data_IF_460751606985
#
_entry.id   IF_460751606985
#
_cell.length_a   1.000
_cell.length_b   1.000
_cell.length_c   1.000
_cell.angle_alpha   90.00
_cell.angle_beta   90.00
_cell.angle_gamma   90.00
#
_symmetry.space_group_name_H-M   'P 1'
#
loop_
_entity.id
_entity.type
_entity.pdbx_description
1 polymer ?
#
# COMPACT_ATOMS: atom_id res chain seq x y z
N UNK A 1 10.31 20.16 -3.90
CA UNK A 1 11.04 20.34 -2.92
C UNK A 1 9.95 20.67 -1.46
N UNK A 2 9.35 21.90 -1.93
CA UNK A 2 8.25 22.57 -0.65
C UNK A 2 7.55 20.85 0.03
N UNK A 3 7.28 20.24 -0.84
CA UNK A 3 5.96 19.14 -0.21
C UNK A 3 6.99 18.11 0.70
N UNK A 4 7.95 17.84 0.64
CA UNK A 4 9.01 17.10 1.15
C UNK A 4 9.50 17.57 2.14
N UNK A 5 9.87 19.12 2.07
CA UNK A 5 10.44 19.93 3.13
C UNK A 5 9.05 20.19 4.10
N UNK A 6 7.90 19.91 3.95
CA UNK A 6 6.61 19.57 4.90
C UNK A 6 6.44 18.41 6.21
N UNK A 7 6.47 17.68 4.93
CA UNK A 7 6.70 15.97 5.46
C UNK A 7 8.09 15.52 6.48
N UNK A 8 9.36 16.21 6.23
CA UNK A 8 9.97 16.33 7.25
C UNK A 8 10.24 17.07 8.28
N UNK A 9 8.73 18.14 8.25
CA UNK A 9 8.50 19.12 9.41
C UNK A 9 9.18 20.23 9.25
N UNK A 10 10.15 20.52 8.10
CA UNK A 10 11.26 21.66 8.30
C UNK A 10 10.27 23.03 7.71
N UNK A 11 9.69 23.21 8.86
CA UNK A 11 8.72 24.29 8.15
C UNK A 11 9.03 26.00 7.40
N UNK A 12 10.30 26.07 8.12
CA UNK A 12 11.04 27.35 7.52
C UNK A 12 11.83 27.24 6.15
N UNK A 13 12.47 26.32 5.99
CA UNK A 13 12.36 25.56 4.23
C UNK A 13 11.37 25.33 3.29
N UNK A 14 10.45 25.24 3.72
CA UNK A 14 9.10 25.18 3.51
C UNK A 14 8.57 26.33 2.96
N UNK A 15 8.52 27.18 3.49
CA UNK A 15 7.84 28.38 3.86
C UNK A 15 8.76 29.29 2.61
N UNK A 16 9.97 29.06 2.67
CA UNK A 16 10.79 30.12 1.72
C UNK A 16 10.79 29.52 0.27
N UNK A 17 10.78 27.99 0.57
CA UNK A 17 10.89 27.52 -0.83
C UNK A 17 9.13 27.81 -1.45
N UNK A 18 8.35 27.49 -0.89
CA UNK A 18 6.98 27.80 -1.39
C UNK A 18 6.72 29.68 -1.61
N UNK A 19 7.15 30.73 -0.87
CA UNK A 19 7.32 31.66 -1.30
C UNK A 19 8.01 32.08 -2.42
N UNK A 20 9.37 31.57 -2.84
CA UNK A 20 9.83 31.86 -3.95
C UNK A 20 9.32 31.15 -5.25
N UNK A 21 8.86 29.72 -5.16
CA UNK A 21 8.24 29.39 -5.96
C UNK A 21 6.70 30.09 -6.34
N UNK A 22 5.75 30.29 -5.67
CA UNK A 22 4.78 31.44 -5.65
C UNK A 22 5.28 32.56 -6.53
N UNK A 23 6.14 33.32 -5.99
CA UNK A 23 6.62 34.71 -7.17
C UNK A 23 6.88 34.32 -8.02
N UNK A 24 7.57 33.27 -8.86
CA UNK A 24 7.88 33.01 -9.76
C UNK A 24 7.01 32.62 -10.86
N UNK A 25 6.32 31.19 -10.07
CA UNK A 25 5.56 30.76 -10.73
C UNK A 25 4.20 31.22 -11.06
N UNK A 26 3.68 32.43 -10.51
CA UNK A 26 2.36 33.16 -10.31
C UNK A 26 2.65 34.92 -9.87
N UNK A 27 3.96 35.53 -10.84
CA UNK A 27 4.22 36.94 -10.39
C UNK A 27 3.14 37.93 -9.63
N UNK A 28 1.88 37.93 -10.75
CA UNK A 28 0.84 39.15 -10.69
C UNK A 28 0.25 38.45 -9.56
N UNK A 29 -0.13 37.51 -9.38
CA UNK A 29 -0.95 37.02 -8.20
C UNK A 29 -0.38 37.05 -6.88
N UNK A 30 1.06 36.93 -6.72
CA UNK A 30 1.60 36.89 -5.80
C UNK A 30 1.91 38.73 -5.78
N UNK A 31 2.31 39.41 -6.22
CA UNK A 31 2.15 40.92 -6.03
C UNK A 31 0.68 41.56 -5.91
N UNK A 32 -0.19 41.16 -6.60
CA UNK A 32 -1.65 41.73 -5.93
C UNK A 32 -1.84 41.45 -4.83
N UNK A 33 -1.68 39.90 -4.17
CA UNK A 33 -2.17 39.53 -2.86
C UNK A 33 -1.07 40.27 -1.77
N UNK A 34 0.48 40.71 -2.24
CA UNK A 34 0.77 41.11 -1.52
C UNK A 34 0.48 42.55 -0.94
N UNK A 35 0.16 43.13 -1.91
CA UNK A 35 0.36 44.94 -2.01
C UNK A 35 -1.22 45.27 -1.37
N UNK A 36 -2.25 44.19 -1.31
CA UNK A 36 -3.58 44.07 -0.26
C UNK A 36 -3.20 43.49 0.88
N UNK A 37 -2.04 42.74 1.59
CA UNK A 37 -2.13 42.18 2.82
C UNK A 37 -1.09 44.04 3.39
N UNK A 38 -0.18 44.66 2.51
CA UNK A 38 0.01 45.68 3.41
C UNK A 38 -0.83 46.84 3.75
N UNK A 39 -1.98 46.43 2.55
CA UNK A 39 -2.97 47.73 2.99
C UNK A 39 -3.54 47.26 4.44
N UNK A 40 -4.06 46.02 4.32
CA UNK A 40 -4.63 45.49 5.26
C UNK A 40 -4.29 45.97 6.98
N UNK A 41 -2.57 45.74 6.61
CA UNK A 41 -1.59 45.76 7.72
C UNK A 41 -2.43 47.17 8.99
N UNK A 42 -2.46 47.85 8.90
CA UNK A 42 -2.88 49.09 9.36
C UNK A 42 -4.30 49.12 10.70
N UNK A 43 -5.03 48.70 10.29
CA UNK A 43 -6.28 48.41 11.00
C UNK A 43 -6.36 47.15 11.94
N UNK A 44 -5.49 46.30 11.56
CA UNK A 44 -5.46 44.85 12.20
C UNK A 44 -4.70 44.80 13.19
N UNK A 45 -3.82 46.14 13.44
CA UNK A 45 -2.80 46.02 14.61
C UNK A 45 -3.14 46.55 15.71
N UNK A 46 -4.39 47.65 16.19
CA UNK A 46 -4.92 47.56 16.84
C UNK A 46 -5.64 45.84 17.88
N UNK A 47 -6.77 45.78 16.80
CA UNK A 47 -7.43 44.77 17.00
C UNK A 47 -6.24 43.22 17.54
N UNK A 48 -5.81 43.04 16.92
CA UNK A 48 -4.87 42.04 17.25
C UNK A 48 -4.36 42.02 18.56
N UNK A 49 -4.06 43.75 19.19
CA UNK A 49 -3.38 44.04 20.39
C UNK A 49 -4.35 43.94 21.44
N UNK A 50 -6.14 44.50 20.81
CA UNK A 50 -6.67 44.19 21.64
C UNK A 50 -7.09 42.30 22.11
N UNK A 51 -6.92 41.38 21.36
CA UNK A 51 -7.48 39.64 21.43
C UNK A 51 -6.12 39.64 22.48
N UNK A 52 -5.36 39.94 22.01
CA UNK A 52 -3.53 39.17 22.60
C UNK A 52 -3.56 39.84 23.71
N UNK A 53 -3.88 41.29 24.25
CA UNK A 53 -4.40 41.71 25.84
C UNK A 53 -4.88 40.96 26.63
N UNK A 54 -6.63 41.00 26.14
CA UNK A 54 -8.01 39.97 26.33
C UNK A 54 -7.29 38.56 26.94
N UNK A 55 -6.84 38.24 25.76
CA UNK A 55 -6.02 36.78 26.57
C UNK A 55 -4.95 36.54 27.30
N UNK A 56 -3.97 37.48 27.78
CA UNK A 56 -2.95 37.97 28.29
C UNK A 56 -4.00 37.91 30.00
N UNK A 57 -4.58 38.72 29.97
CA UNK A 57 -5.29 39.34 31.54
C UNK A 57 -5.78 38.30 31.75
N UNK A 58 -7.05 37.74 31.06
CA UNK A 58 -7.69 36.09 31.22
C UNK A 58 -6.55 35.04 32.02
N UNK A 59 -5.33 34.99 31.01
CA UNK A 59 -4.27 33.62 31.75
C UNK A 59 -3.84 34.12 32.75
N UNK A 60 -3.34 35.38 33.29
CA UNK A 60 -2.89 35.72 34.72
C UNK A 60 -4.13 35.54 35.85
N UNK A 61 -5.16 36.05 35.57
CA UNK A 61 -6.12 35.74 36.20
C UNK A 61 -6.39 34.23 36.79
N UNK A 62 -6.05 33.20 35.91
CA UNK A 62 -5.85 31.74 36.28
C UNK A 62 -4.46 31.24 36.68
N UNK A 63 -3.53 32.43 37.07
CA UNK A 63 -2.23 31.86 37.42
C UNK A 63 -1.85 31.41 36.20
N UNK A 64 -2.00 31.43 35.11
CA UNK A 64 -1.37 30.41 33.76
C UNK A 64 0.17 30.70 33.70
N UNK A 65 1.13 30.75 33.36
CA UNK A 65 2.17 30.92 32.37
C UNK A 65 1.59 30.91 30.96
N UNK A 66 2.14 31.37 29.83
CA UNK A 66 2.09 31.40 28.54
C UNK A 66 2.52 32.78 27.73
N UNK A 67 3.28 32.07 26.80
CA UNK A 67 3.51 33.14 25.68
C UNK A 67 2.79 32.96 24.25
N UNK A 68 1.71 33.59 24.51
CA UNK A 68 0.87 34.39 23.41
C UNK A 68 1.85 35.20 21.83
N UNK A 69 1.78 34.63 21.03
CA UNK A 69 2.40 35.07 19.56
C UNK A 69 1.34 35.38 19.02
N UNK A 70 0.92 36.02 18.16
CA UNK A 70 0.52 36.68 16.69
C UNK A 70 1.22 35.82 15.75
N UNK A 71 0.08 34.92 15.04
CA UNK A 71 0.83 34.47 13.84
C UNK A 71 0.17 35.14 12.80
N UNK A 72 1.01 35.68 11.80
CA UNK A 72 0.74 35.85 10.42
C UNK A 72 1.08 34.43 9.42
N UNK A 73 -0.13 34.74 8.78
CA UNK A 73 -0.23 33.68 7.51
C UNK A 73 0.23 33.96 6.38
N UNK A 74 1.40 33.22 5.87
CA UNK A 74 2.37 33.25 4.91
C UNK A 74 1.26 33.19 3.40
N UNK A 75 1.45 34.40 2.57
CA UNK A 75 0.90 34.44 0.81
C UNK A 75 0.57 33.35 0.90
N UNK A 76 1.69 32.37 0.40
CA UNK A 76 1.37 31.19 -0.85
C UNK A 76 0.01 30.71 -0.21
N UNK A 77 0.25 30.55 1.53
CA UNK A 77 -1.32 29.63 2.14
C UNK A 77 -1.96 30.25 2.61
N UNK A 78 -2.48 31.94 2.06
CA UNK A 78 -3.23 32.50 1.91
C UNK A 78 -4.36 32.17 0.49
N UNK A 79 -3.38 32.22 -0.48
CA UNK A 79 -3.75 31.46 -1.91
C UNK A 79 -4.13 30.38 -1.99
N UNK A 80 -3.90 29.40 -1.48
CA UNK A 80 -3.96 28.06 -1.22
C UNK A 80 -5.55 28.06 -1.20
N UNK A 81 -5.41 28.37 0.24
CA UNK A 81 -6.80 28.24 0.96
C UNK A 81 -7.50 29.47 -0.04
N UNK A 82 -8.19 30.23 -0.48
CA UNK A 82 -8.65 31.11 -1.44
C UNK A 82 -9.05 29.86 -2.36
N UNK A 83 -8.28 28.99 -2.79
CA UNK A 83 -8.30 28.29 -4.73
C UNK A 83 -9.36 27.29 -4.07
N UNK A 84 -8.76 26.49 -2.57
CA UNK A 84 -9.15 25.76 -2.23
C UNK A 84 -10.48 25.28 -1.99
N UNK A 85 -10.89 26.68 -1.52
CA UNK A 85 -12.16 26.43 -0.38
C UNK A 85 -12.92 27.73 -1.38
N UNK A 86 -12.92 28.20 -2.33
CA UNK A 86 -13.26 29.39 -3.55
C UNK A 86 -14.09 30.31 -2.66
N UNK A 87 -12.87 30.63 -1.35
CA UNK A 87 -13.19 32.26 -0.77
C UNK A 87 -12.18 33.23 -0.95
N UNK A 88 -12.91 34.51 -0.78
CA UNK A 88 -12.40 35.69 -1.26
C UNK A 88 -11.18 36.10 -0.67
N UNK A 89 -10.16 37.02 -0.41
CA UNK A 89 -9.22 37.40 0.06
C UNK A 89 -9.28 37.71 1.40
N UNK A 90 -10.98 38.61 1.65
CA UNK A 90 -10.87 39.00 2.97
C UNK A 90 -11.28 38.08 3.25
N UNK A 91 -12.43 36.96 3.08
CA UNK A 91 -12.81 35.64 4.05
C UNK A 91 -11.76 34.88 4.70
N UNK A 92 -10.72 34.67 3.60
CA UNK A 92 -9.51 34.10 4.14
C UNK A 92 -8.18 34.57 4.98
N UNK A 93 -8.14 36.04 4.94
CA UNK A 93 -7.89 37.14 5.49
C UNK A 93 -7.40 37.83 6.85
N UNK A 94 -8.86 38.09 6.76
CA UNK A 94 -9.68 38.03 8.28
C UNK A 94 -10.51 37.18 9.10
N UNK A 95 -9.05 36.36 9.44
CA UNK A 95 -8.76 35.63 10.69
C UNK A 95 -7.77 35.71 11.33
N UNK A 96 -7.93 36.42 12.57
CA UNK A 96 -7.14 36.44 13.42
C UNK A 96 -6.24 35.28 13.86
N UNK A 97 -4.54 35.23 14.02
CA UNK A 97 -4.12 33.70 14.53
C UNK A 97 -3.71 33.75 15.55
N UNK A 98 -3.56 33.29 16.27
CA UNK A 98 -2.83 33.19 17.75
C UNK A 98 -1.92 31.91 18.51
N UNK A 99 -1.00 32.07 18.53
CA UNK A 99 -0.48 30.84 18.82
C UNK A 99 0.14 31.07 20.40
N UNK A 100 -0.09 29.81 21.19
CA UNK A 100 -0.20 30.29 22.78
C UNK A 100 0.98 28.78 22.95
N UNK A 101 1.88 29.54 23.45
CA UNK A 101 3.39 28.52 24.04
C UNK A 101 3.37 28.62 25.19
N UNK A 102 3.37 26.78 25.81
CA UNK A 102 3.24 26.74 27.44
C UNK A 102 4.00 25.81 28.00
N UNK A 103 4.54 25.26 28.88
CA UNK A 103 5.25 24.55 29.30
C UNK A 103 5.17 23.02 29.07
N UNK A 104 3.75 22.59 29.59
CA UNK A 104 3.40 20.97 29.37
C UNK A 104 2.14 20.99 28.77
N UNK A 105 2.14 19.55 28.46
CA UNK A 105 0.27 18.70 27.88
C UNK A 105 -0.02 18.84 28.43
N UNK A 106 -0.45 19.25 29.68
CA UNK A 106 -1.81 19.14 31.06
C UNK A 106 -2.32 21.05 30.82
N UNK A 107 -1.07 21.69 30.82
CA UNK A 107 -1.88 22.84 30.77
C UNK A 107 -2.14 23.56 28.89
N UNK A 108 -1.62 22.68 27.76
CA UNK A 108 -2.30 23.06 26.50
C UNK A 108 -4.02 22.86 26.48
N UNK A 109 -4.35 21.88 27.55
CA UNK A 109 -5.94 21.62 28.04
C UNK A 109 -6.54 22.73 28.81
N UNK A 110 -5.48 23.30 29.83
CA UNK A 110 -5.86 23.98 30.76
C UNK A 110 -6.20 25.06 29.65
N UNK A 111 -5.31 25.61 29.21
CA UNK A 111 -5.25 26.95 28.29
C UNK A 111 -6.75 27.00 27.15
N UNK A 112 -6.65 25.50 27.01
CA UNK A 112 -8.05 25.68 25.64
C UNK A 112 -9.10 25.75 26.82
N UNK A 113 -9.49 25.34 27.65
CA UNK A 113 -10.84 25.81 28.17
C UNK A 113 -10.35 27.16 29.22
N UNK A 114 -9.57 28.02 28.92
CA UNK A 114 -9.58 29.41 29.88
C UNK A 114 -9.96 30.37 28.31
N UNK A 115 -9.43 30.00 27.19
CA UNK A 115 -9.76 30.79 25.86
C UNK A 115 -11.14 29.97 25.52
N UNK A 116 -11.87 28.92 25.65
CA UNK A 116 -13.19 28.70 25.50
C UNK A 116 -14.13 29.54 26.05
N UNK A 117 -13.89 29.77 27.47
CA UNK A 117 -14.35 30.24 28.83
C UNK A 117 -14.17 31.98 27.79
N UNK A 118 -12.87 32.51 27.04
CA UNK A 118 -12.91 33.97 26.72
C UNK A 118 -13.78 34.20 25.58
N UNK A 119 -13.67 33.13 24.47
CA UNK A 119 -14.43 33.26 23.27
C UNK A 119 -15.31 32.05 22.84
N UNK A 120 -17.03 32.35 22.52
CA UNK A 120 -17.72 30.96 22.42
C UNK A 120 -16.58 29.94 21.27
N UNK A 121 -16.65 28.63 21.25
CA UNK A 121 -15.93 27.91 20.16
C UNK A 121 -17.07 27.83 18.93
N UNK A 122 -15.97 27.81 17.65
CA UNK A 122 -16.96 27.47 16.40
C UNK A 122 -17.19 26.05 16.91
N UNK A 123 -18.62 25.42 16.40
CA UNK A 123 -18.55 23.67 16.14
C UNK A 123 -17.64 22.83 15.25
N UNK A 124 -17.79 22.05 15.71
CA UNK A 124 -16.52 21.26 14.48
C UNK A 124 -15.40 21.85 14.04
N UNK A 125 -15.12 22.66 14.75
CA UNK A 125 -13.30 23.68 14.42
C UNK A 125 -12.52 23.06 15.49
N UNK A 126 -12.94 22.47 16.18
CA UNK A 126 -11.87 22.13 17.26
C UNK A 126 -10.85 20.90 16.80
N UNK A 127 -9.55 20.56 16.47
CA UNK A 127 -8.86 19.80 16.59
C UNK A 127 -7.72 18.97 17.62
N UNK A 128 -7.94 18.17 17.69
CA UNK A 128 -6.61 17.78 18.80
C UNK A 128 -5.26 16.77 18.12
N UNK A 129 -3.99 17.60 17.81
CA UNK A 129 -3.24 17.51 17.00
C UNK A 129 -2.12 16.92 18.46
N UNK A 130 -2.78 16.86 19.94
CA UNK A 130 -1.70 16.76 20.84
C UNK A 130 -1.64 15.13 20.78
N UNK A 131 -3.02 14.53 21.52
CA UNK A 131 -3.71 12.78 20.68
C UNK A 131 -3.46 12.20 19.50
N UNK A 132 -3.97 13.25 18.38
CA UNK A 132 -3.55 12.70 17.31
C UNK A 132 -2.62 13.28 16.21
N UNK A 133 -1.11 13.46 16.59
CA UNK A 133 -0.24 14.00 15.94
C UNK A 133 -0.36 13.68 14.45
N UNK A 134 -0.02 14.93 13.65
CA UNK A 134 0.32 14.49 11.80
C UNK A 134 1.43 13.62 11.78
N UNK A 135 1.28 13.09 10.03
CA UNK A 135 2.61 12.62 9.81
C UNK A 135 3.88 12.99 9.75
N UNK A 136 3.64 14.00 10.11
CA UNK A 136 5.03 15.13 9.92
C UNK A 136 5.82 15.31 11.59
N UNK A 137 4.74 14.40 12.49
CA UNK A 137 5.48 14.61 13.58
C UNK A 137 4.27 15.86 14.81
N UNK A 138 3.85 16.98 13.91
CA UNK A 138 3.07 18.30 14.18
C UNK A 138 2.15 17.70 15.53
N UNK A 139 2.51 18.54 16.05
CA UNK A 139 1.36 18.48 17.58
C UNK A 139 1.09 20.22 17.81
N UNK A 140 -0.62 20.32 18.48
CA UNK A 140 -1.25 21.33 18.97
C UNK A 140 -2.19 20.96 18.70
N UNK A 141 -3.12 22.07 19.76
CA UNK A 141 -4.81 21.78 19.88
C UNK A 141 -5.03 22.85 18.84
N UNK A 142 -5.81 23.21 17.99
CA UNK A 142 -6.38 23.87 17.23
C UNK A 142 -7.90 24.58 17.70
N UNK A 143 -8.31 25.56 17.28
CA UNK A 143 -9.75 26.10 17.94
C UNK A 143 -9.79 27.11 17.08
N UNK A 144 -11.08 27.41 16.32
CA UNK A 144 -11.66 28.36 15.80
C UNK A 144 -12.65 29.02 16.91
N UNK A 145 -12.86 30.10 17.23
CA UNK A 145 -13.61 31.01 18.52
C UNK A 145 -14.11 31.78 17.40
N UNK A 146 -15.44 32.50 17.90
CA UNK A 146 -16.10 33.62 17.44
C UNK A 146 -15.02 34.43 18.27
N UNK A 147 -14.72 36.09 17.13
CA UNK A 147 -14.04 36.82 17.77
C UNK A 147 -15.00 38.05 17.96
N UNK A 148 -14.09 39.17 18.41
CA UNK A 148 -14.93 40.42 18.16
C UNK A 148 -15.44 41.03 17.19
N UNK A 149 -16.24 41.33 16.95
CA UNK A 149 -16.97 41.86 15.38
C UNK A 149 -17.37 40.79 13.95
N UNK A 150 -17.76 39.68 15.12
CA UNK A 150 -18.15 38.46 14.28
C UNK A 150 -16.65 37.90 13.08
N UNK A 151 -15.64 38.99 13.53
CA UNK A 151 -14.23 38.21 13.12
C UNK A 151 -13.92 36.70 13.31
N UNK A 152 -13.42 35.77 13.10
CA UNK A 152 -13.41 34.48 13.79
C UNK A 152 -11.62 34.35 14.16
N UNK A 153 -11.57 33.68 15.32
CA UNK A 153 -10.54 33.77 16.23
C UNK A 153 -9.54 32.51 16.11
N UNK A 154 -8.20 32.04 14.93
CA UNK A 154 -7.78 30.87 15.37
C UNK A 154 -6.99 31.00 16.25
N UNK A 155 -7.17 29.77 17.20
CA UNK A 155 -5.96 30.10 18.21
C UNK A 155 -5.06 27.83 18.15
N UNK A 156 -3.99 28.54 18.26
CA UNK A 156 -3.19 26.88 18.54
C UNK A 156 -2.35 27.24 19.21
N UNK A 157 -2.60 25.76 20.39
CA UNK A 157 -1.80 25.81 21.68
C UNK A 157 -1.07 24.79 21.62
N UNK A 158 0.40 25.09 22.65
CA UNK A 158 1.45 23.68 22.39
C UNK A 158 2.34 24.13 23.01
N UNK A 159 3.31 23.15 23.31
CA UNK A 159 4.48 23.06 24.89
C UNK A 159 5.57 23.69 23.85
N UNK A 160 6.78 23.90 24.40
CA UNK A 160 7.58 24.81 24.16
C UNK A 160 8.51 23.26 22.99
N UNK A 161 8.70 21.98 23.12
CA UNK A 161 9.10 20.94 22.63
C UNK A 161 8.15 20.91 21.23
N UNK A 162 6.81 20.94 21.55
CA UNK A 162 5.83 20.82 19.83
C UNK A 162 6.26 22.11 19.10
N UNK A 163 6.35 23.84 19.82
CA UNK A 163 6.89 24.98 18.95
C UNK A 163 8.13 24.10 18.38
N UNK A 164 8.93 23.49 18.69
CA UNK A 164 10.54 23.41 18.20
C UNK A 164 10.76 22.13 16.84
N UNK A 165 9.42 21.23 17.22
CA UNK A 165 9.66 20.56 16.36
C UNK A 165 8.52 20.85 15.26
N UNK A 166 7.64 21.91 15.29
CA UNK A 166 6.40 22.57 14.31
C UNK A 166 7.50 23.35 13.41
N UNK A 167 8.33 23.99 13.81
CA UNK A 167 9.10 24.90 13.32
C UNK A 167 10.53 24.14 12.61
N UNK A 168 11.22 23.57 13.38
CA UNK A 168 12.49 22.91 12.76
C UNK A 168 12.62 21.52 12.03
N UNK A 169 11.37 20.86 12.45
CA UNK A 169 11.18 19.51 11.63
C UNK A 169 11.43 18.48 12.98
N UNK A 170 11.50 17.24 12.58
CA UNK A 170 12.36 16.10 12.64
C UNK A 170 14.00 16.12 13.38
N UNK A 171 14.48 17.29 12.08
CA UNK A 171 16.20 17.38 12.27
C UNK A 171 16.24 18.00 13.39
N UNK A 172 15.79 18.94 13.98
CA UNK A 172 16.06 19.47 15.43
C UNK A 172 16.39 18.90 16.65
N UNK A 173 15.26 17.81 16.65
CA UNK A 173 15.49 17.18 17.94
C UNK A 173 16.70 15.95 17.64
N UNK A 174 17.49 15.94 16.23
CA UNK A 174 18.61 15.21 16.17
C UNK A 174 19.74 15.24 16.73
N UNK A 175 20.39 16.67 17.19
CA UNK A 175 21.57 16.94 17.99
C UNK A 175 21.19 16.89 19.48
N UNK A 176 20.19 17.10 20.04
CA UNK A 176 19.94 17.45 21.59
C UNK A 176 19.75 16.11 22.51
N UNK A 177 19.24 15.92 22.35
CA UNK A 177 19.03 14.35 23.29
C UNK A 177 18.89 12.61 22.33
N UNK A 178 20.52 12.51 23.01
CA UNK A 178 20.93 11.19 22.84
C UNK A 178 20.38 9.85 24.33
N UNK A 179 19.42 10.76 25.32
CA UNK A 179 19.10 10.62 26.41
C UNK A 179 17.56 10.42 26.65
N UNK A 180 17.37 9.36 26.80
CA UNK A 180 15.90 8.86 28.01
C UNK A 180 14.78 9.55 27.84
N UNK A 181 13.48 9.16 26.35
CA UNK A 181 12.36 9.36 26.80
C UNK A 181 11.46 8.44 25.53
N UNK A 182 10.41 6.97 25.98
CA UNK A 182 10.07 6.72 24.80
C UNK A 182 9.28 6.91 24.00
N UNK A 183 8.57 7.91 24.24
CA UNK A 183 7.36 8.44 23.28
C UNK A 183 7.25 9.37 22.45
N UNK A 184 8.23 9.89 22.59
CA UNK A 184 8.60 10.69 21.54
C UNK A 184 9.71 10.53 20.28
N UNK A 185 10.37 9.05 20.31
CA UNK A 185 10.81 7.94 19.36
C UNK A 185 9.56 7.70 18.24
N UNK A 186 8.36 7.97 18.04
CA UNK A 186 7.84 7.47 17.58
C UNK A 186 7.71 8.23 16.62
N UNK A 187 7.89 10.11 16.42
CA UNK A 187 7.71 10.50 14.91
C UNK A 187 9.38 10.30 14.65
N UNK A 188 9.97 10.25 14.87
CA UNK A 188 11.86 9.93 14.54
C UNK A 188 11.55 8.55 13.49
N UNK A 189 10.87 7.46 14.58
CA UNK A 189 11.12 6.36 14.02
C UNK A 189 9.56 6.05 12.89
N UNK A 190 8.70 7.14 12.74
CA UNK A 190 7.41 7.03 11.44
C UNK A 190 9.00 7.60 10.33
N UNK A 191 9.34 8.56 10.80
CA UNK A 191 10.44 9.59 9.18
C UNK A 191 11.49 8.67 8.70
N UNK A 192 12.37 7.73 9.58
CA UNK A 192 13.32 6.44 9.44
C UNK A 192 12.24 5.73 8.49
N UNK A 193 11.45 4.83 9.01
CA UNK A 193 11.00 3.87 8.51
C UNK A 193 10.22 4.51 7.61
N UNK A 194 9.59 5.83 6.70
CA UNK A 194 9.52 6.02 5.84
C UNK A 194 10.42 6.06 4.82
N UNK A 195 11.63 7.03 5.19
CA UNK A 195 12.68 6.91 4.45
C UNK A 195 13.42 5.30 3.73
N UNK A 196 13.47 4.74 4.89
CA UNK A 196 13.45 3.12 4.81
C UNK A 196 13.06 2.76 3.83
N UNK A 197 11.16 2.71 4.00
CA UNK A 197 10.56 2.27 3.36
C UNK A 197 10.60 2.83 1.41
N UNK A 198 11.17 3.81 1.84
CA UNK A 198 11.48 4.62 -0.02
C UNK A 198 12.71 3.77 -0.64
N UNK A 199 13.70 3.89 0.34
CA UNK A 199 15.20 3.04 0.30
C UNK A 199 14.89 1.86 0.04
N UNK A 200 13.73 0.69 0.10
CA UNK A 200 13.55 -0.21 0.32
C UNK A 200 12.41 -0.46 -0.80
N UNK A 201 12.24 0.44 -1.38
CA UNK A 201 11.50 0.45 -2.83
C UNK A 201 12.56 0.72 -3.57
N UNK A 202 13.53 1.23 -3.88
CA UNK A 202 14.55 1.46 -4.21
C UNK A 202 15.02 0.00 -4.66
N UNK A 203 15.57 -0.40 -3.42
CA UNK A 203 16.30 -2.12 -3.76
C UNK A 203 15.12 -2.89 -4.71
N UNK A 204 13.92 -2.86 -4.40
CA UNK A 204 13.41 -3.67 -5.08
C UNK A 204 12.70 -3.07 -6.13
N UNK A 205 12.51 -1.85 -6.93
CA UNK A 205 11.66 -1.79 -8.01
C UNK A 205 12.87 -1.39 -9.04
N UNK A 206 12.68 -2.29 -10.10
CA UNK A 206 13.09 -2.55 -11.58
C UNK A 206 13.10 -1.68 -12.25
N UNK A 207 12.49 -0.57 -11.85
CA UNK A 207 12.04 0.55 -13.14
C UNK A 207 11.65 2.20 -12.18
N UNK A 208 13.25 3.20 -12.43
CA UNK A 208 13.17 4.14 -11.75
C UNK A 208 11.98 4.95 -12.27
N UNK A 209 10.80 5.06 -13.03
CA UNK A 209 9.89 5.69 -13.31
C UNK A 209 8.77 5.02 -12.68
N UNK A 210 7.93 3.56 -12.11
CA UNK A 210 7.72 3.03 -11.01
C UNK A 210 8.24 3.74 -9.86
N UNK A 211 9.36 4.08 -9.58
CA UNK A 211 9.96 4.15 -8.44
C UNK A 211 8.93 5.72 -8.35
N UNK A 212 9.38 6.61 -9.28
CA UNK A 212 9.51 7.98 -9.08
C UNK A 212 7.23 8.11 -8.97
N UNK A 213 6.27 6.95 -9.27
CA UNK A 213 5.19 7.42 -9.63
C UNK A 213 4.47 6.83 -7.97
N UNK A 214 5.14 5.83 -7.28
CA UNK A 214 5.17 5.18 -5.89
C UNK A 214 5.78 6.21 -4.98
N UNK A 215 6.42 6.66 -5.43
CA UNK A 215 7.16 7.99 -4.31
C UNK A 215 6.40 9.29 -4.07
N UNK A 216 5.81 9.74 -5.58
CA UNK A 216 4.57 10.84 -5.80
C UNK A 216 3.40 10.68 -4.92
N UNK A 217 3.10 9.14 -5.47
CA UNK A 217 1.76 8.54 -4.52
C UNK A 217 2.05 8.94 -3.24
N UNK A 218 3.18 8.19 -2.57
CA UNK A 218 3.00 8.64 -1.15
C UNK A 218 2.89 10.03 -0.30
N UNK A 219 4.02 10.73 -1.24
CA UNK A 219 3.87 12.13 -0.67
C UNK A 219 2.85 13.38 -1.01
N UNK A 220 1.73 12.93 -1.44
CA UNK A 220 0.59 13.23 -2.28
C UNK A 220 -0.77 12.41 -1.34
N UNK A 221 -1.24 12.20 -0.05
CA UNK A 221 -2.58 11.80 0.16
C UNK A 221 -2.91 12.80 1.20
N UNK A 222 -3.48 13.34 1.50
CA UNK A 222 -4.63 13.34 2.56
C UNK A 222 -4.90 12.75 3.23
N UNK A 223 -4.66 12.06 4.55
CA UNK A 223 -4.26 11.09 5.45
C UNK A 223 -5.84 10.37 6.22
N UNK A 224 -6.00 9.10 5.82
CA UNK A 224 -7.23 8.70 6.55
C UNK A 224 -6.82 7.87 7.64
N UNK A 225 -7.80 8.17 9.38
CA UNK A 225 -7.39 7.45 10.25
C UNK A 225 -8.56 6.64 10.83
N UNK A 226 -8.04 5.70 10.89
CA UNK A 226 -9.04 3.99 10.83
C UNK A 226 -8.79 3.60 12.22
N UNK A 227 -9.61 3.40 13.10
CA UNK A 227 -10.08 2.09 14.73
C UNK A 227 -9.82 1.02 14.18
N UNK A 228 -9.18 0.18 15.03
CA UNK A 228 -8.80 -1.44 14.74
C UNK A 228 -10.15 -1.79 15.98
N UNK A 229 -10.29 -2.29 16.17
CA UNK A 229 -11.42 -3.08 17.27
C UNK A 229 -11.18 -2.69 18.72
N UNK A 230 -9.85 -3.03 19.22
CA UNK A 230 -9.18 -2.51 20.16
C UNK A 230 -8.87 -1.16 20.54
N UNK A 231 -9.32 -0.19 19.52
CA UNK A 231 -8.89 1.52 19.37
C UNK A 231 -7.57 1.50 19.30
N UNK A 232 -6.86 0.67 18.55
CA UNK A 232 -5.45 1.07 17.70
C UNK A 232 -5.61 1.62 16.60
N UNK A 233 -5.05 2.98 16.06
CA UNK A 233 -5.56 3.98 15.23
C UNK A 233 -4.56 3.59 14.03
N UNK A 234 -4.66 3.22 12.91
CA UNK A 234 -4.30 2.84 11.62
C UNK A 234 -4.46 4.01 10.55
N UNK A 235 -3.18 4.46 9.74
CA UNK A 235 -3.67 5.68 9.28
C UNK A 235 -2.93 5.21 7.57
N UNK A 236 -3.57 5.69 7.06
CA UNK A 236 -3.63 5.00 5.89
C UNK A 236 -4.04 6.61 4.52
N UNK A 237 -3.40 6.24 3.41
CA UNK A 237 -3.96 7.17 2.28
C UNK A 237 -5.08 7.17 2.27
N UNK A 238 -5.65 8.77 1.97
CA UNK A 238 -7.08 8.85 1.10
C UNK A 238 -7.41 7.63 -0.16
N UNK A 239 -8.54 7.28 0.06
CA UNK A 239 -8.89 6.69 -1.41
C UNK A 239 -8.48 4.80 -0.44
N UNK A 240 -7.70 4.96 0.43
CA UNK A 240 -7.47 3.34 0.93
C UNK A 240 -9.11 2.66 1.15
N UNK A 241 -8.54 1.37 0.60
CA UNK A 241 -9.97 0.38 1.17
C UNK A 241 -9.50 -0.59 2.50
N UNK A 242 -10.49 -1.50 2.23
CA UNK A 242 -9.92 -2.50 3.63
C UNK A 242 -9.30 -3.24 3.70
N UNK A 243 -8.51 -3.77 1.89
CA UNK A 243 -7.95 -4.46 1.67
C UNK A 243 -6.62 -3.96 2.31
N UNK A 244 -6.57 -2.50 1.72
CA UNK A 244 -5.35 -1.72 2.42
C UNK A 244 -5.28 -1.74 3.81
N UNK A 245 -6.03 -1.38 4.65
CA UNK A 245 -6.31 -1.72 5.99
C UNK A 245 -5.76 -2.89 6.74
N UNK A 246 -6.70 -4.20 5.87
CA UNK A 246 -5.84 -5.36 6.30
C UNK A 246 -4.18 -5.98 6.30
N UNK A 247 -4.12 -5.07 5.16
CA UNK A 247 -1.65 -5.40 4.72
C UNK A 247 -1.14 -4.27 5.52
N UNK A 248 -2.28 -2.94 6.04
CA UNK A 248 -1.49 -2.16 7.28
C UNK A 248 -1.06 -2.78 8.60
N UNK A 249 -2.48 -3.62 8.97
CA UNK A 249 -2.26 -4.21 10.06
C UNK A 249 -0.66 -5.24 9.70
N UNK A 250 -1.28 -6.38 9.01
CA UNK A 250 0.26 -7.34 9.13
C UNK A 250 0.01 -8.13 7.71
N UNK A 251 0.91 -8.24 7.16
CA UNK A 251 0.90 -9.10 5.63
C UNK A 251 -0.01 -10.44 6.01
N UNK A 252 0.13 -11.39 6.68
CA UNK A 252 -0.48 -12.35 7.25
C UNK A 252 -1.94 -12.51 7.32
N UNK A 253 -2.62 -10.96 7.75
CA UNK A 253 -4.16 -10.67 7.93
C UNK A 253 -4.30 -10.38 6.74
N UNK A 254 -3.93 -9.57 5.25
CA UNK A 254 -4.34 -9.36 4.34
C UNK A 254 -4.60 -10.33 3.78
N UNK A 255 -3.19 -11.44 3.78
CA UNK A 255 -3.42 -12.63 2.92
C UNK A 255 -4.70 -13.74 3.17
N UNK A 256 -5.19 -13.48 4.70
CA UNK A 256 -6.23 -14.25 5.30
C UNK A 256 -7.05 -14.08 4.81
N UNK A 257 -7.38 -12.63 4.62
CA UNK A 257 -8.57 -11.69 4.78
C UNK A 257 -9.69 -12.56 3.75
N UNK A 258 -10.77 -12.23 4.54
CA UNK A 258 -12.21 -12.80 4.02
C UNK A 258 -13.10 -11.91 3.66
N UNK A 259 -13.43 -11.20 4.57
CA UNK A 259 -13.96 -10.34 4.58
C UNK A 259 -13.86 -9.14 5.78
N UNK A 260 -14.46 -8.04 5.91
CA UNK A 260 -14.49 -7.01 6.72
C UNK A 260 -16.01 -6.47 7.32
N UNK A 261 -15.84 -6.01 8.61
CA UNK A 261 -16.97 -5.42 9.26
C UNK A 261 -16.41 -3.54 8.92
N UNK A 262 -17.32 -2.80 8.84
CA UNK A 262 -17.18 -1.42 9.67
C UNK A 262 -17.95 -0.74 10.14
N UNK A 263 -17.75 -0.16 11.24
CA UNK A 263 -18.84 0.18 12.23
C UNK A 263 -19.49 -1.02 12.76
N UNK A 264 -19.15 -2.42 12.58
CA UNK A 264 -19.52 -3.17 13.01
C UNK A 264 -20.66 -3.61 12.06
N UNK A 265 -20.81 -3.15 10.88
CA UNK A 265 -21.30 -3.52 9.69
C UNK A 265 -20.78 -4.84 8.48
N UNK A 266 -20.94 -5.39 8.64
CA UNK A 266 -20.33 -6.07 7.26
C UNK A 266 -20.54 -5.53 5.81
N UNK A 267 -19.23 -5.06 5.08
CA UNK A 267 -19.13 -4.13 4.11
C UNK A 267 -18.37 -5.04 2.66
N UNK A 268 -18.40 -4.33 1.94
CA UNK A 268 -17.27 -5.52 1.09
C UNK A 268 -16.05 -4.92 0.71
N UNK A 269 -14.91 -5.96 0.31
CA UNK A 269 -13.26 -5.55 0.76
C UNK A 269 -13.20 -4.07 -0.09
N UNK A 270 -13.67 -4.24 -1.30
CA UNK A 270 -13.67 -2.62 -2.14
C UNK A 270 -13.66 -1.08 -1.54
N UNK A 271 -14.42 -1.00 -0.11
CA UNK A 271 -15.02 -0.07 -0.24
C UNK A 271 -14.13 0.60 0.52
N UNK A 272 -13.94 2.05 0.37
CA UNK A 272 -12.80 2.79 0.40
C UNK A 272 -13.31 3.60 1.98
N UNK A 273 -12.39 3.71 2.61
CA UNK A 273 -12.37 4.32 4.36
C UNK A 273 -12.10 5.63 4.28
N UNK A 274 -13.43 5.97 5.42
CA UNK A 274 -12.98 7.48 5.88
C UNK A 274 -12.87 7.40 7.32
N UNK A 275 -12.04 8.68 7.60
CA UNK A 275 -11.60 8.98 9.16
C UNK A 275 -13.09 8.96 9.92
N UNK A 276 -12.41 8.26 11.15
CA UNK A 276 -13.20 7.66 12.38
C UNK A 276 -13.97 6.55 12.15
N UNK A 277 -14.00 5.76 11.55
CA UNK A 277 -14.42 4.56 11.34
C UNK A 277 -13.67 3.71 12.11
N UNK A 278 -14.48 2.64 12.25
CA UNK A 278 -13.85 1.40 13.11
C UNK A 278 -13.94 0.09 12.03
N UNK A 279 -12.61 -0.47 12.00
CA UNK A 279 -12.33 -1.60 10.37
C UNK A 279 -12.25 -3.33 11.48
N UNK A 280 -13.01 -3.63 11.37
CA UNK A 280 -12.46 -5.20 11.58
C UNK A 280 -12.72 -6.45 10.76
N UNK A 281 -11.05 -6.64 10.00
CA UNK A 281 -11.11 -7.80 9.42
C UNK A 281 -11.75 -8.83 9.73
N UNK A 282 -12.34 -9.71 8.63
CA UNK A 282 -12.49 -11.06 9.25
C UNK A 282 -11.33 -11.88 8.43
N UNK A 283 -10.53 -13.02 8.84
CA UNK A 283 -9.47 -14.07 8.52
C UNK A 283 -10.06 -15.51 8.38
N UNK A 284 -9.82 -16.32 7.76
CA UNK A 284 -10.26 -17.75 7.86
C UNK A 284 -8.57 -18.54 7.50
N UNK A 285 -8.80 -19.17 8.21
CA UNK A 285 -7.45 -20.66 7.98
C UNK A 285 -7.53 -20.70 6.30
N UNK A 286 -6.52 -20.70 5.67
CA UNK A 286 -6.76 -21.28 4.02
C UNK A 286 -6.90 -20.28 3.27
N UNK A 287 -8.03 -19.08 3.36
CA UNK A 287 -7.62 -17.67 2.34
C UNK A 287 -6.26 -17.11 1.88
N UNK A 288 -6.89 -17.23 0.87
CA UNK A 288 -6.02 -16.74 -0.23
C UNK A 288 -6.01 -15.14 -0.85
N UNK A 289 -5.20 -14.24 -1.46
CA UNK A 289 -5.64 -13.40 -2.62
C UNK A 289 -6.08 -13.61 -3.35
N UNK A 290 -7.08 -12.61 -3.70
CA UNK A 290 -7.78 -12.82 -5.08
C UNK A 290 -7.12 -12.06 -5.82
N UNK A 291 -6.57 -12.57 -7.01
CA UNK A 291 -6.09 -11.36 -8.14
C UNK A 291 -7.07 -10.01 -8.92
N UNK A 292 -8.64 -9.91 -8.56
CA UNK A 292 -9.31 -8.73 -8.38
C UNK A 292 -9.21 -7.86 -7.58
N UNK A 293 -8.26 -8.06 -6.57
CA UNK A 293 -8.05 -6.98 -5.43
C UNK A 293 -6.95 -5.60 -6.01
N UNK A 294 -6.55 -5.88 -6.89
CA UNK A 294 -5.51 -5.39 -7.71
C UNK A 294 -5.93 -4.19 -8.52
N UNK A 295 -6.83 -4.24 -8.80
CA UNK A 295 -8.17 -3.35 -9.16
C UNK A 295 -8.38 -2.26 -7.94
N UNK A 296 -8.47 -2.23 -6.97
CA UNK A 296 -8.61 -1.28 -5.95
C UNK A 296 -8.12 -1.50 -4.83
N UNK A 297 -6.97 -1.96 -4.74
CA UNK A 297 -6.25 -1.74 -3.67
C UNK A 297 -4.54 -0.66 -4.11
N UNK A 298 -5.20 0.54 -3.06
CA UNK A 298 -4.30 1.82 -3.37
C UNK A 298 -2.99 2.01 -3.08
N UNK A 299 -2.62 0.99 -1.57
CA UNK A 299 -1.48 1.40 -1.32
C UNK A 299 -0.35 0.45 -2.08
N UNK A 300 1.13 1.32 -1.79
CA UNK A 300 2.21 0.06 -2.69
C UNK A 300 2.50 -1.25 -1.99
N UNK A 301 2.19 -1.17 -0.62
CA UNK A 301 2.08 -2.46 0.04
C UNK A 301 1.55 -3.22 -0.39
N UNK A 302 0.37 -3.15 -0.56
CA UNK A 302 -0.94 -4.16 -0.25
C UNK A 302 -0.89 -5.07 -1.50
N UNK A 303 -0.67 -4.02 -2.71
CA UNK A 303 -0.66 -4.41 -4.22
C UNK A 303 0.97 -5.09 -4.48
N UNK A 304 1.96 -4.80 -3.45
CA UNK A 304 3.25 -5.49 -4.12
C UNK A 304 3.36 -7.03 -3.02
N UNK A 305 2.49 -7.29 -2.00
CA UNK A 305 2.75 -8.28 -0.91
C UNK A 305 1.70 -9.14 -1.82
N UNK A 306 0.40 -8.57 -2.81
CA UNK A 306 -0.42 -9.52 -3.19
C UNK A 306 0.04 -10.11 -4.64
N UNK A 307 0.90 -9.01 -5.28
CA UNK A 307 1.38 -9.64 -6.64
C UNK A 307 2.66 -10.31 -6.21
N UNK A 308 3.20 -10.51 -5.12
CA UNK A 308 4.47 -11.43 -4.54
C UNK A 308 4.06 -12.70 -4.12
N UNK A 309 2.09 -12.92 -3.22
CA UNK A 309 1.20 -13.92 -3.22
C UNK A 309 1.54 -14.72 -4.58
N UNK A 310 0.70 -14.06 -5.79
CA UNK A 310 0.27 -14.59 -6.58
C UNK A 310 1.60 -15.51 -7.75
N UNK A 311 2.78 -14.70 -7.44
CA UNK A 311 3.93 -15.13 -8.24
C UNK A 311 4.46 -16.28 -7.76
N UNK A 312 4.53 -16.62 -6.42
CA UNK A 312 5.18 -17.42 -5.87
C UNK A 312 3.98 -18.74 -5.42
N UNK A 313 2.45 -18.14 -5.64
CA UNK A 313 1.55 -19.51 -5.81
C UNK A 313 1.44 -19.89 -7.42
N UNK A 314 1.38 -19.46 -8.29
CA UNK A 314 2.07 -20.24 -10.00
C UNK A 314 3.24 -20.58 -9.95
N UNK A 315 4.82 -20.14 -9.36
CA UNK A 315 5.98 -20.71 -9.13
C UNK A 315 5.57 -21.96 -8.19
N UNK A 316 4.89 -22.56 -7.23
CA UNK A 316 4.66 -23.76 -6.51
C UNK A 316 3.69 -24.72 -7.17
N UNK A 317 2.82 -23.90 -7.75
CA UNK A 317 1.87 -25.14 -8.82
C UNK A 317 2.55 -25.64 -10.02
N UNK A 318 3.46 -24.41 -10.83
CA UNK A 318 3.66 -24.97 -11.69
C UNK A 318 5.02 -25.94 -11.22
N UNK A 319 6.21 -25.79 -10.30
CA UNK A 319 6.81 -26.74 -9.89
C UNK A 319 6.19 -28.24 -9.59
N UNK A 320 4.62 -28.12 -8.81
CA UNK A 320 4.33 -29.36 -8.25
C UNK A 320 3.79 -29.93 -9.56
N UNK A 321 3.01 -29.41 -10.97
CA UNK A 321 3.08 -29.78 -12.30
C UNK A 321 3.74 -30.12 -12.97
N UNK A 322 5.20 -29.99 -13.32
CA UNK A 322 6.31 -29.79 -13.81
C UNK A 322 6.87 -31.11 -13.07
N UNK A 323 6.94 -31.47 -11.79
CA UNK A 323 7.16 -32.51 -11.23
C UNK A 323 6.53 -34.06 -11.70
N UNK A 324 5.09 -33.99 -11.25
CA UNK A 324 4.20 -34.83 -12.22
C UNK A 324 4.69 -35.01 -13.60
N UNK A 325 4.75 -34.20 -14.35
CA UNK A 325 5.20 -34.46 -15.90
C UNK A 325 6.46 -35.21 -15.82
N UNK A 326 7.48 -34.62 -15.57
CA UNK A 326 8.94 -35.40 -15.56
C UNK A 326 8.71 -36.77 -14.64
N UNK A 327 8.28 -37.03 -13.40
CA UNK A 327 7.80 -38.38 -13.13
C UNK A 327 7.25 -39.23 -13.89
N UNK A 328 6.14 -38.14 -14.51
CA UNK A 328 5.23 -39.40 -15.98
C UNK A 328 6.04 -40.39 -16.82
N UNK A 329 6.91 -39.61 -17.49
CA UNK A 329 8.13 -39.40 -18.58
C UNK A 329 9.01 -40.00 -18.31
N UNK A 330 9.51 -40.60 -16.76
CA UNK A 330 10.65 -41.14 -16.14
C UNK A 330 10.43 -42.55 -16.19
N UNK A 331 8.83 -42.84 -15.92
CA UNK A 331 8.12 -43.96 -15.87
C UNK A 331 7.95 -44.64 -16.92
N UNK A 332 7.68 -43.60 -18.15
CA UNK A 332 7.58 -44.40 -19.25
C UNK A 332 9.19 -45.09 -19.71
N UNK A 333 10.63 -44.46 -18.88
CA UNK A 333 11.53 -45.09 -19.63
C UNK A 333 12.07 -46.01 -18.40
N UNK A 334 10.98 -46.28 -17.59
CA UNK A 334 11.39 -47.57 -16.20
C UNK A 334 12.30 -47.13 -15.08
N UNK A 335 12.30 -45.82 -15.09
CA UNK A 335 13.33 -45.08 -13.76
C UNK A 335 12.67 -44.80 -12.92
N UNK A 336 12.67 -44.44 -11.70
CA UNK A 336 12.18 -43.92 -10.94
C UNK A 336 12.79 -42.39 -10.51
N UNK A 337 11.79 -41.11 -10.08
CA UNK A 337 12.74 -40.21 -9.87
C UNK A 337 13.26 -40.03 -8.91
N UNK A 338 13.14 -41.07 -7.46
CA UNK A 338 13.86 -40.87 -6.27
C UNK A 338 15.30 -41.78 -6.65
N UNK A 339 15.69 -42.40 -7.48
CA UNK A 339 16.82 -43.40 -7.82
C UNK A 339 17.92 -42.86 -8.62
N UNK A 340 17.38 -41.16 -9.54
CA UNK A 340 18.24 -40.39 -10.08
C UNK A 340 19.35 -39.66 -8.98
N UNK A 341 20.62 -40.13 -9.67
CA UNK A 341 21.84 -39.84 -8.94
C UNK A 341 22.36 -38.22 -8.67
N UNK A 342 22.22 -37.78 -7.96
CA UNK A 342 22.13 -36.11 -7.45
C UNK A 342 23.52 -35.84 -8.66
N UNK A 343 24.71 -36.50 -8.98
CA UNK A 343 25.78 -36.05 -10.13
C UNK A 343 25.07 -35.37 -10.94
N UNK A 344 23.62 -36.49 -11.50
CA UNK A 344 23.24 -36.65 -13.00
C UNK A 344 22.30 -35.24 -12.79
N UNK A 345 21.83 -34.74 -12.03
CA UNK A 345 20.56 -34.10 -11.70
C UNK A 345 21.12 -32.47 -11.67
N UNK A 346 22.87 -32.45 -10.93
CA UNK A 346 23.17 -31.53 -11.03
C UNK A 346 23.80 -31.05 -12.85
N UNK A 347 24.45 -32.01 -13.59
CA UNK A 347 24.58 -32.15 -14.72
C UNK A 347 23.81 -31.30 -15.55
N UNK A 348 22.34 -31.98 -15.89
CA UNK A 348 21.46 -31.74 -16.12
C UNK A 348 21.29 -30.19 -15.88
N UNK A 349 20.66 -30.15 -14.84
CA UNK A 349 20.76 -28.40 -14.18
C UNK A 349 21.79 -27.67 -14.99
N UNK A 350 23.09 -27.53 -15.16
CA UNK A 350 23.81 -26.73 -15.55
C UNK A 350 24.11 -26.57 -17.28
N UNK A 351 23.34 -28.07 -17.92
CA UNK A 351 23.07 -28.30 -19.25
C UNK A 351 22.01 -27.31 -19.49
N UNK A 352 20.94 -26.90 -18.53
CA UNK A 352 19.71 -26.31 -19.26
C UNK A 352 19.99 -25.30 -18.49
N UNK A 353 21.27 -24.63 -18.17
CA UNK A 353 21.68 -23.40 -17.02
C UNK A 353 20.16 -22.99 -16.13
N UNK A 354 19.84 -23.76 -14.92
CA UNK A 354 19.06 -23.72 -13.91
C UNK A 354 19.77 -24.04 -12.89
N UNK A 355 19.60 -23.12 -11.51
CA UNK A 355 20.68 -23.07 -10.45
C UNK A 355 19.95 -24.07 -9.28
N UNK A 356 18.42 -24.56 -9.31
CA UNK A 356 17.63 -25.36 -8.39
C UNK A 356 16.94 -26.66 -9.18
N UNK A 357 16.51 -27.54 -8.66
CA UNK A 357 15.57 -28.33 -8.82
C UNK A 357 14.13 -28.05 -9.21
N UNK A 358 13.98 -26.75 -8.32
CA UNK A 358 12.60 -26.13 -8.50
C UNK A 358 12.46 -25.43 -9.49
N UNK A 359 13.61 -24.48 -9.88
CA UNK A 359 13.44 -23.58 -11.72
C UNK A 359 13.51 -24.54 -12.72
N UNK A 360 13.59 -25.76 -12.60
CA UNK A 360 13.95 -27.02 -13.58
C UNK A 360 12.53 -27.47 -14.21
N UNK A 361 11.63 -27.63 -12.38
CA UNK A 361 10.62 -28.35 -12.42
C UNK A 361 9.68 -27.12 -12.93
N UNK A 362 9.50 -25.58 -12.69
CA UNK A 362 8.82 -24.52 -13.02
C UNK A 362 8.67 -24.65 -14.47
N UNK A 363 10.15 -24.75 -15.18
CA UNK A 363 9.95 -24.58 -16.12
C UNK A 363 9.28 -25.27 -17.43
N UNK A 364 9.43 -26.60 -16.57
CA UNK A 364 8.30 -28.02 -17.05
C UNK A 364 7.07 -27.54 -17.35
N UNK A 365 6.89 -27.37 -15.74
CA UNK A 365 5.14 -27.00 -15.39
C UNK A 365 4.79 -26.01 -16.31
N UNK A 366 5.58 -24.99 -16.50
CA UNK A 366 4.71 -23.62 -17.54
C UNK A 366 5.04 -24.05 -18.99
N UNK A 367 5.38 -25.03 -19.44
CA UNK A 367 5.36 -25.45 -20.49
C UNK A 367 6.85 -25.35 -21.86
N UNK A 368 7.74 -24.43 -21.00
CA UNK A 368 8.95 -23.79 -21.74
C UNK A 368 9.60 -25.07 -21.90
N UNK A 369 9.92 -25.76 -20.65
CA UNK A 369 10.85 -27.12 -21.14
C UNK A 369 9.96 -28.23 -20.98
N UNK A 370 10.49 -29.29 -22.21
CA UNK A 370 9.30 -30.33 -22.81
C UNK A 370 10.35 -31.35 -21.49
N UNK A 371 9.40 -31.94 -20.78
CA UNK A 371 9.48 -32.99 -19.74
C UNK A 371 9.64 -34.31 -20.54
N UNK A 372 9.88 -34.42 -21.38
CA UNK A 372 10.41 -35.69 -22.48
C UNK A 372 12.14 -35.33 -22.95
N UNK A 373 12.19 -34.34 -23.11
CA UNK A 373 13.75 -34.35 -23.36
C UNK A 373 14.81 -34.33 -22.15
N UNK A 374 14.09 -33.69 -21.01
CA UNK A 374 14.72 -33.25 -19.81
C UNK A 374 14.88 -34.96 -19.06
N UNK A 375 13.53 -36.33 -19.20
CA UNK A 375 13.72 -37.19 -18.52
C UNK A 375 14.93 -37.53 -19.77
N UNK A 376 15.25 -37.84 -20.49
CA UNK A 376 15.64 -38.47 -21.53
C UNK A 376 17.20 -37.82 -21.28
N UNK A 377 17.57 -36.60 -20.91
CA UNK A 377 18.80 -35.99 -20.26
C UNK A 377 19.20 -36.98 -18.92
N UNK A 378 18.08 -37.29 -18.08
CA UNK A 378 18.42 -37.27 -16.58
C UNK A 378 19.18 -38.91 -16.71
N UNK A 379 18.45 -40.08 -17.92
CA UNK A 379 18.79 -41.28 -18.38
C UNK A 379 19.87 -41.11 -19.38
N UNK A 380 20.46 -40.55 -19.63
CA UNK A 380 21.37 -40.32 -21.17
C UNK A 380 22.73 -41.50 -20.65
N UNK A 381 23.32 -41.59 -19.94
CA UNK A 381 24.34 -43.02 -19.38
C UNK A 381 23.67 -44.11 -19.29
N UNK A 382 22.04 -44.32 -19.19
CA UNK A 382 21.82 -45.63 -19.50
C UNK A 382 21.48 -46.86 -20.36
N UNK A 383 22.61 -47.18 -20.46
CA UNK A 383 22.70 -48.01 -21.86
C UNK A 383 22.21 -49.26 -22.14
N UNK A 384 20.54 -48.36 -22.13
CA UNK A 384 19.48 -49.76 -22.52
C UNK A 384 19.69 -49.34 -23.89
N UNK A 385 20.04 -50.69 -25.11
CA UNK A 385 19.76 -50.77 -26.60
C UNK A 385 18.60 -50.62 -26.80
N UNK A 386 18.13 -50.05 -28.04
CA UNK A 386 16.83 -50.46 -28.96
C UNK A 386 15.76 -50.37 -28.05
N UNK A 387 14.84 -49.65 -27.78
CA UNK A 387 13.47 -49.61 -27.79
C UNK A 387 13.08 -48.67 -29.08
N UNK A 388 12.91 -48.60 -30.09
CA UNK A 388 11.79 -47.62 -30.92
C UNK A 388 10.61 -47.37 -30.45
N UNK A 389 10.65 -46.11 -29.12
CA UNK A 389 9.57 -45.65 -28.95
C UNK A 389 8.14 -45.44 -29.58
N UNK A 390 7.58 -46.83 -29.53
CA UNK A 390 6.61 -46.12 -31.03
C UNK A 390 5.35 -44.78 -30.19
N UNK A 391 5.59 -44.24 -31.08
CA UNK A 391 4.31 -43.00 -30.67
C UNK A 391 3.06 -43.07 -31.35
N UNK A 392 2.54 -44.22 -30.50
CA UNK A 392 0.88 -43.90 -30.30
C UNK A 392 0.81 -43.23 -28.61
N UNK A 393 -0.40 -42.21 -28.75
CA UNK A 393 -0.70 -41.88 -27.79
C UNK A 393 -1.36 -42.61 -26.82
N UNK A 394 -0.36 -43.23 -26.06
CA UNK A 394 -0.31 -44.67 -25.26
C UNK A 394 -1.25 -44.25 -24.00
N UNK A 395 -2.56 -44.70 -23.89
CA UNK A 395 -3.71 -44.32 -23.08
C UNK A 395 -3.13 -45.27 -21.97
N UNK A 396 -2.18 -45.68 -21.62
CA UNK A 396 -1.80 -46.67 -20.55
C UNK A 396 -1.02 -45.97 -19.14
N UNK A 397 -1.04 -44.71 -19.50
CA UNK A 397 -0.71 -43.60 -18.05
C UNK A 397 -0.98 -42.43 -18.34
N UNK A 398 -2.14 -41.85 -18.38
CA UNK A 398 -3.09 -40.69 -18.69
C UNK A 398 -2.53 -39.95 -17.56
N UNK A 399 -2.34 -38.59 -17.46
CA UNK A 399 -2.15 -37.41 -16.32
C UNK A 399 -3.41 -37.13 -15.75
N UNK A 400 -3.89 -37.43 -14.15
CA UNK A 400 -4.56 -37.28 -14.12
C UNK A 400 -5.15 -35.87 -13.66
N UNK A 401 -6.03 -35.03 -13.53
CA UNK A 401 -6.49 -33.83 -13.28
C UNK A 401 -7.61 -33.40 -12.68
N UNK A 402 -7.70 -32.92 -11.83
CA UNK A 402 -8.73 -32.20 -10.57
C UNK A 402 -9.17 -31.50 -11.03
N UNK A 403 -9.03 -30.51 -11.44
CA UNK A 403 -10.04 -29.58 -12.13
C UNK A 403 -9.82 -28.48 -11.50
N UNK A 404 -8.84 -28.48 -9.91
CA UNK A 404 -8.54 -27.74 -9.25
C UNK A 404 -7.62 -27.13 -9.10
N UNK A 405 -6.32 -27.12 -10.51
CA UNK A 405 -5.02 -27.20 -10.49
C UNK A 405 -4.69 -26.00 -10.78
N UNK A 406 -5.64 -24.97 -11.10
CA UNK A 406 -5.43 -23.19 -10.99
C UNK A 406 -4.52 -23.00 -11.85
N UNK A 407 -3.75 -21.87 -11.84
CA UNK A 407 -2.90 -21.29 -12.88
C UNK A 407 -2.11 -21.65 -14.44
N UNK A 408 -2.02 -22.80 -13.79
CA UNK A 408 -1.02 -23.62 -14.62
C UNK A 408 -1.78 -24.61 -15.85
N UNK A 409 -3.05 -24.67 -15.25
CA UNK A 409 -4.03 -26.04 -16.15
C UNK A 409 -4.99 -24.98 -16.92
N UNK A 410 -5.20 -24.73 -17.69
CA UNK A 410 -6.00 -23.48 -18.35
C UNK A 410 -7.32 -24.11 -19.47
N UNK A 411 -8.43 -23.84 -18.99
CA UNK A 411 -9.43 -24.72 -19.57
C UNK A 411 -10.42 -23.21 -21.05
N UNK A 412 -10.02 -23.32 -22.22
CA UNK A 412 -10.40 -22.65 -23.13
C UNK A 412 -12.19 -22.07 -23.26
N UNK A 413 -12.15 -21.12 -23.77
CA UNK A 413 -13.47 -20.57 -23.52
C UNK A 413 -14.12 -21.50 -25.10
N UNK A 414 -13.01 -22.55 -25.73
CA UNK A 414 -13.42 -23.00 -27.10
C UNK A 414 -14.71 -24.12 -27.00
N UNK A 415 -14.11 -25.02 -25.77
CA UNK A 415 -14.80 -26.26 -25.82
C UNK A 415 -15.43 -26.55 -24.33
N UNK A 416 -14.73 -26.23 -23.07
CA UNK A 416 -15.18 -26.04 -21.98
C UNK A 416 -15.45 -27.41 -21.13
N UNK A 417 -14.46 -28.12 -21.48
CA UNK A 417 -14.49 -29.30 -20.97
C UNK A 417 -15.28 -29.58 -19.39
N UNK A 418 -16.23 -30.54 -19.18
CA UNK A 418 -16.38 -30.98 -17.47
C UNK A 418 -16.02 -32.08 -17.35
N UNK A 419 -15.72 -32.41 -16.24
CA UNK A 419 -15.64 -33.80 -15.21
C UNK A 419 -16.68 -35.02 -16.21
N UNK A 420 -15.86 -36.22 -16.05
CA UNK A 420 -16.35 -37.23 -17.15
C UNK A 420 -15.92 -37.05 -19.02
N UNK A 421 -15.92 -36.01 -19.63
CA UNK A 421 -15.70 -35.72 -20.76
C UNK A 421 -13.92 -36.68 -20.89
N UNK A 422 -13.90 -36.83 -22.41
CA UNK A 422 -12.94 -37.32 -22.51
C UNK A 422 -11.93 -35.80 -23.51
N UNK A 423 -11.14 -36.19 -22.40
CA UNK A 423 -10.34 -34.75 -22.39
C UNK A 423 -8.87 -35.13 -23.67
N UNK A 424 -8.47 -33.79 -23.85
CA UNK A 424 -6.89 -34.23 -24.55
C UNK A 424 -5.76 -32.61 -24.06
N UNK A 425 -4.63 -32.78 -23.75
CA UNK A 425 -3.84 -31.52 -22.82
C UNK A 425 -2.50 -31.31 -24.19
N UNK A 426 -2.75 -30.03 -24.39
CA UNK A 426 -1.68 -29.79 -25.59
C UNK A 426 -1.30 -28.62 -24.22
N UNK A 427 0.42 -28.80 -24.50
CA UNK A 427 1.56 -27.59 -23.47
C UNK A 427 1.45 -26.77 -24.87
N UNK A 428 1.21 -25.32 -23.88
CA UNK A 428 1.85 -24.15 -24.37
C UNK A 428 3.09 -23.40 -23.19
N UNK A 429 3.67 -23.26 -24.34
CA UNK A 429 4.91 -22.53 -23.83
C UNK A 429 4.44 -20.97 -23.09
N UNK A 430 4.71 -20.87 -21.93
CA UNK A 430 3.95 -19.94 -20.60
C UNK A 430 3.00 -19.80 -19.90
N UNK A 431 2.02 -20.88 -20.58
CA UNK A 431 1.00 -21.18 -20.32
C UNK A 431 0.70 -22.26 -19.64
N UNK A 432 1.28 -23.14 -19.37
CA UNK A 432 1.29 -24.72 -18.54
C UNK A 432 0.24 -25.39 -19.50
N UNK A 433 -0.44 -26.19 -19.39
CA UNK A 433 -1.38 -27.11 -20.16
C UNK A 433 -2.84 -26.66 -20.49
N UNK A 434 -3.33 -26.97 -21.68
CA UNK A 434 -4.26 -26.07 -22.22
C UNK A 434 -5.25 -27.47 -22.29
N UNK A 435 -6.63 -27.61 -21.50
CA UNK A 435 -6.86 -29.07 -21.36
C UNK A 435 -8.61 -28.69 -22.64
N UNK A 436 -8.32 -29.79 -23.61
CA UNK A 436 -9.44 -29.61 -24.40
C UNK A 436 -10.57 -30.76 -24.26
N UNK A 437 -11.29 -30.63 -24.99
CA UNK A 437 -12.63 -31.87 -25.46
C UNK A 437 -12.02 -32.30 -26.65
N UNK A 438 -11.84 -33.74 -26.74
CA UNK A 438 -10.90 -34.48 -27.62
C UNK A 438 -12.02 -34.09 -29.52
N UNK A 439 -13.06 -33.57 -29.24
CA UNK A 439 -13.95 -33.69 -30.16
C UNK A 439 -13.87 -31.86 -30.74
N UNK A 440 -13.46 -31.44 -29.92
CA UNK A 440 -12.82 -30.13 -30.71
C UNK A 440 -12.40 -29.46 -31.69
N UNK A 441 -13.32 -28.87 -32.67
CA UNK A 441 -13.02 -28.15 -33.65
C UNK A 441 -11.08 -27.53 -33.50
N UNK A 442 -10.71 -26.76 -32.93
CA UNK A 442 -10.01 -25.96 -32.81
C UNK A 442 -9.06 -27.14 -32.47
N UNK A 443 -8.77 -28.13 -32.16
CA UNK A 443 -7.60 -28.99 -32.00
C UNK A 443 -6.96 -29.42 -33.23
N UNK A 444 -7.90 -29.23 -34.08
CA UNK A 444 -7.63 -29.71 -35.32
C UNK A 444 -6.30 -29.53 -36.19
N UNK A 445 -5.88 -28.22 -36.11
CA UNK A 445 -4.89 -27.08 -36.28
C UNK A 445 -3.60 -27.61 -35.44
N UNK A 446 -3.95 -28.21 -34.57
CA UNK A 446 -2.87 -28.26 -33.52
C UNK A 446 -2.06 -29.85 -33.53
N UNK A 447 -2.56 -30.77 -34.51
CA UNK A 447 -2.41 -31.92 -34.83
C UNK A 447 -0.98 -32.06 -35.18
N UNK A 448 -0.68 -31.24 -36.16
CA UNK A 448 0.77 -31.64 -36.61
C UNK A 448 2.07 -31.02 -35.61
N UNK A 449 1.74 -30.89 -33.86
CA UNK A 449 3.03 -31.04 -33.60
C UNK A 449 2.56 -31.95 -32.22
N UNK A 450 2.56 -33.57 -32.64
CA UNK A 450 2.15 -34.45 -31.84
C UNK A 450 3.22 -34.41 -30.21
N UNK A 451 4.36 -33.85 -30.10
CA UNK A 451 5.29 -33.84 -29.11
C UNK A 451 4.32 -33.19 -28.30
N UNK A 452 3.43 -32.27 -28.66
CA UNK A 452 2.99 -31.36 -27.56
C UNK A 452 1.85 -31.34 -26.99
N UNK A 453 1.50 -33.12 -27.24
CA UNK A 453 0.07 -33.16 -26.71
C UNK A 453 0.27 -34.02 -25.73
N UNK A 454 -0.42 -34.23 -24.76
CA UNK A 454 -0.08 -34.95 -23.72
C UNK A 454 -1.95 -35.75 -23.43
N UNK A 455 -1.80 -37.03 -23.42
CA UNK A 455 -2.87 -37.75 -22.86
C UNK A 455 -3.12 -37.50 -21.25
N UNK A 456 -4.52 -37.17 -20.52
CA UNK A 456 -5.03 -36.26 -19.73
C UNK A 456 -6.41 -37.12 -19.21
N UNK A 457 -6.50 -36.78 -18.30
CA UNK A 457 -7.80 -37.87 -17.49
C UNK A 457 -8.17 -37.35 -16.87
N UNK A 458 -9.90 -37.16 -15.99
CA UNK A 458 -9.88 -36.97 -14.70
C UNK A 458 -9.93 -37.65 -13.99
N UNK A 459 -9.87 -37.10 -12.28
CA UNK A 459 -10.21 -37.92 -11.26
C UNK A 459 -11.56 -38.87 -10.67
N UNK A 460 -11.18 -39.74 -10.74
CA UNK A 460 -12.37 -40.70 -11.14
C UNK A 460 -13.24 -40.31 -9.45
N UNK A 461 -12.54 -39.33 -8.75
CA UNK A 461 -13.29 -39.05 -7.52
C UNK A 461 -13.49 -37.59 -7.20
N UNK A 462 -14.07 -36.57 -8.02
CA UNK A 462 -14.11 -35.22 -8.18
C UNK A 462 -15.17 -34.81 -7.55
N UNK A 463 -15.10 -34.40 -5.95
CA UNK A 463 -16.24 -34.28 -5.19
C UNK A 463 -16.17 -32.59 -5.23
N UNK A 464 -16.88 -32.04 -5.80
CA UNK A 464 -17.49 -30.56 -5.70
C UNK A 464 -17.02 -29.96 -7.17
N UNK A 465 -17.37 -29.98 -7.90
CA UNK A 465 -18.09 -29.47 -9.33
C UNK A 465 -19.41 -28.41 -9.11
N UNK A 466 -19.62 -27.00 -8.08
CA UNK A 466 -20.70 -26.62 -7.90
C UNK A 466 -20.38 -25.26 -9.53
N UNK A 467 -21.70 -25.41 -10.38
CA UNK A 467 -22.22 -25.29 -11.45
C UNK A 467 -22.29 -23.48 -11.00
N UNK A 468 -21.08 -23.09 -12.42
CA UNK A 468 -20.85 -22.02 -12.39
C UNK A 468 -21.25 -20.89 -13.62
N UNK A 469 -22.27 -20.35 -13.57
CA UNK A 469 -23.19 -19.50 -14.30
C UNK A 469 -22.34 -18.08 -14.55
#
# INVERSE_FOLDING_TARGET
>A
YAPIAQRLGINNIRLELEELGFATLYPMRYRILNEQIIKARGHRKEIINKIRNALRRRLRQEKTNAQIIGREKHLYGIYQKMLKNKLSFNEVYDVYAFRIIVENVDMCYRVLGIVHNLYKPVPLKFKDYIAIPKVNGYQSLHTVLFGPFGVPIEVQIRTHEMDDVAESGIASHWLYKSGSSNEQKSAQKRARNWLKNIMDMQATAGNPQEFLENVKVDLFPDSVYNFTPKGKIVELPRGATAVDFAYAIHTDVGNRCVGVRIDRWLAPLGTVLSTGQTVEIINAPGARPDPAWLNFAVTAKARSNIRHFLKNLKSNEAEALGKRLLVRELKLLSVNYGDIEQEKLNKTLNENHHKTESELLEEIGLGNRNAKLVARQLTADSDTKNKKVKSKLDDKHPLIIKGTEGMVVNFPKCCLPIPGDKILGFVTAGRGIVVHDQSCSNVAEYRNHPEKWISVAWENNIDGVSRAN
#
